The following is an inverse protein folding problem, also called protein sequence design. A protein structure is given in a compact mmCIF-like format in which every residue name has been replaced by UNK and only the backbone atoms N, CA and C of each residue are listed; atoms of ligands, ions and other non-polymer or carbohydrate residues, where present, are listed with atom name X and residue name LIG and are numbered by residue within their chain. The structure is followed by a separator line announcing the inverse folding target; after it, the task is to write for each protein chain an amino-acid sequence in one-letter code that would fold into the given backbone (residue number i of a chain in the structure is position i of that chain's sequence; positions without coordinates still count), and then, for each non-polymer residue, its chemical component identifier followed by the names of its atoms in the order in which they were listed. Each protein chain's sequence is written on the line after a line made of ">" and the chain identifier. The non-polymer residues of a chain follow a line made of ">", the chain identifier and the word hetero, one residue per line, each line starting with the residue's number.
data_IF_963801194676
#
_entry.id   IF_963801194676
#
_cell.length_a   1.000
_cell.length_b   1.000
_cell.length_c   1.000
_cell.angle_alpha   90.00
_cell.angle_beta   90.00
_cell.angle_gamma   90.00
#
_symmetry.space_group_name_H-M   'P 1'
#
loop_
_entity.id
_entity.type
_entity.pdbx_description
1 polymer ?
#
# COMPACT_ATOMS: atom_id res chain seq x y z
N UNK A 1 21.23 -11.24 -8.52
CA UNK A 1 19.95 -11.34 -7.88
C UNK A 1 20.66 -10.45 -5.80
N UNK A 2 21.90 -10.75 -5.37
CA UNK A 2 22.45 -10.81 -4.41
C UNK A 2 23.43 -9.88 -4.58
N UNK A 3 24.10 -8.44 -4.31
CA UNK A 3 24.91 -7.93 -4.36
C UNK A 3 25.75 -7.42 -3.29
N UNK A 4 27.08 -7.70 -2.81
CA UNK A 4 27.58 -6.88 -1.64
C UNK A 4 27.01 -6.15 -0.96
N UNK A 5 26.67 -4.65 -2.11
CA UNK A 5 26.19 -3.52 -2.05
C UNK A 5 24.50 -3.35 -1.52
N UNK A 6 23.82 -3.97 -1.39
CA UNK A 6 22.35 -4.32 -0.37
C UNK A 6 22.66 -4.33 0.51
N UNK A 7 21.37 -3.13 0.74
CA UNK A 7 21.07 -2.52 2.02
C UNK A 7 19.80 -2.92 2.20
N UNK A 8 19.31 -3.31 3.76
CA UNK A 8 18.57 -3.83 4.59
C UNK A 8 17.63 -3.21 5.44
N UNK A 9 16.82 -2.68 5.30
CA UNK A 9 16.17 -1.46 6.56
C UNK A 9 14.90 -2.41 6.55
N UNK A 10 14.31 -3.08 8.04
CA UNK A 10 13.63 -4.02 8.73
C UNK A 10 12.35 -2.32 9.77
N UNK A 11 11.14 -2.43 9.13
CA UNK A 11 10.50 -1.63 10.31
C UNK A 11 9.51 -2.79 11.02
N UNK A 12 8.92 -2.55 12.35
CA UNK A 12 8.08 -3.25 12.62
C UNK A 12 6.49 -1.65 12.93
N UNK A 13 5.96 -2.09 12.61
CA UNK A 13 4.32 -1.76 12.80
C UNK A 13 3.50 -2.23 13.93
N UNK A 14 2.98 -1.79 15.07
CA UNK A 14 2.43 -1.83 15.89
C UNK A 14 1.41 -0.92 15.53
N UNK A 15 -0.30 -1.28 16.69
CA UNK A 15 -1.05 -0.21 16.94
C UNK A 15 -1.19 1.50 17.36
N UNK A 16 0.00 1.00 18.10
CA UNK A 16 0.46 2.32 18.78
C UNK A 16 1.92 3.02 17.95
N UNK A 17 3.22 2.29 17.49
CA UNK A 17 3.57 3.20 16.94
C UNK A 17 4.30 2.20 15.55
N UNK A 18 5.36 3.12 14.77
CA UNK A 18 6.12 2.33 13.81
C UNK A 18 7.49 2.54 14.19
N UNK A 19 8.02 2.10 14.19
CA UNK A 19 9.71 1.95 14.48
C UNK A 19 10.64 1.29 13.57
N UNK A 20 11.65 1.65 13.30
CA UNK A 20 13.03 0.61 12.98
C UNK A 20 13.19 0.15 13.90
N UNK A 21 13.70 -1.28 13.58
CA UNK A 21 13.99 -2.60 14.25
C UNK A 21 15.56 -2.29 13.68
N UNK A 22 16.04 -2.21 12.56
CA UNK A 22 16.91 -2.48 11.65
C UNK A 22 17.17 -1.20 10.41
N UNK A 23 18.35 -0.57 10.28
CA UNK A 23 19.23 -0.80 11.06
C UNK A 23 19.67 0.13 12.27
N UNK A 24 20.35 -0.16 13.49
CA UNK A 24 20.98 0.70 14.41
C UNK A 24 22.14 1.63 14.05
N UNK A 25 22.17 2.91 14.54
CA UNK A 25 23.31 3.70 14.41
C UNK A 25 24.41 3.28 14.78
N UNK A 26 25.85 2.84 13.86
CA UNK A 26 26.82 2.54 15.14
C UNK A 26 27.58 1.24 14.33
N UNK A 27 26.90 0.51 13.63
CA UNK A 27 27.68 -0.74 13.58
C UNK A 27 27.82 -0.98 11.40
N UNK A 28 29.09 -0.74 11.07
CA UNK A 28 29.56 -1.17 9.75
C UNK A 28 30.23 -2.43 10.22
N UNK A 29 30.04 -3.39 9.46
CA UNK A 29 31.01 -4.90 9.43
C UNK A 29 31.17 -5.08 8.34
N UNK A 30 32.20 -5.96 8.17
CA UNK A 30 32.70 -6.53 6.32
C UNK A 30 32.22 -8.10 6.27
N UNK A 31 32.11 -8.84 7.34
CA UNK A 31 31.68 -10.08 6.47
C UNK A 31 30.35 -10.52 7.00
N UNK A 32 30.29 -11.67 5.05
CA UNK A 32 28.97 -11.16 5.19
C UNK A 32 27.81 -12.59 5.88
N UNK A 33 28.31 -13.50 6.95
CA UNK A 33 27.90 -14.08 7.34
C UNK A 33 27.36 -13.37 8.97
N UNK A 34 28.41 -12.76 9.92
CA UNK A 34 28.51 -11.54 10.90
C UNK A 34 27.23 -10.91 10.13
N UNK A 35 27.02 -10.24 9.55
CA UNK A 35 25.82 -9.19 8.98
C UNK A 35 24.62 -9.75 8.72
N UNK A 36 24.32 -11.07 8.56
CA UNK A 36 23.23 -11.57 8.77
C UNK A 36 22.70 -12.61 10.29
N UNK A 37 23.98 -13.11 10.99
CA UNK A 37 23.51 -13.05 12.57
C UNK A 37 23.42 -12.12 13.30
N UNK A 38 23.72 -10.72 13.01
CA UNK A 38 23.44 -9.31 13.60
C UNK A 38 22.10 -8.99 13.15
N UNK A 39 21.82 -8.95 12.07
CA UNK A 39 20.49 -8.77 11.56
C UNK A 39 19.25 -9.56 12.59
N UNK A 40 19.90 -10.74 12.74
CA UNK A 40 18.83 -11.84 13.36
C UNK A 40 18.72 -11.76 14.51
N UNK A 41 20.12 -10.99 15.12
CA UNK A 41 20.12 -11.21 16.76
C UNK A 41 19.37 -10.01 17.29
N UNK A 42 19.63 -8.59 16.55
CA UNK A 42 19.09 -7.59 16.41
C UNK A 42 17.57 -7.28 16.15
N UNK A 43 17.06 -8.02 15.92
CA UNK A 43 15.64 -8.12 15.10
C UNK A 43 14.80 -8.81 15.94
N UNK A 44 15.45 -9.78 16.47
CA UNK A 44 14.82 -11.06 17.66
C UNK A 44 14.67 -10.49 18.96
N UNK A 45 15.87 -9.35 19.24
CA UNK A 45 16.00 -8.90 20.63
C UNK A 45 15.04 -7.60 20.42
N UNK A 46 14.88 -6.86 19.00
CA UNK A 46 14.32 -5.46 19.44
C UNK A 46 12.56 -5.68 19.45
N UNK A 47 12.28 -7.02 18.31
CA UNK A 47 10.88 -7.58 18.23
C UNK A 47 10.42 -8.37 19.94
N UNK A 48 10.96 -9.11 20.49
CA UNK A 48 11.24 -9.53 21.76
C UNK A 48 10.80 -8.57 22.72
N UNK A 49 11.41 -7.18 22.82
CA UNK A 49 11.02 -6.19 23.93
C UNK A 49 9.69 -5.36 23.31
N UNK A 50 9.61 -5.14 22.26
CA UNK A 50 8.37 -4.74 21.79
C UNK A 50 6.93 -5.08 22.10
N UNK A 51 7.17 -6.98 21.77
CA UNK A 51 6.41 -7.81 22.22
C UNK A 51 5.83 -7.74 23.58
N UNK A 52 6.77 -7.58 25.01
CA UNK A 52 6.83 -7.38 25.80
C UNK A 52 6.19 -6.07 26.00
N UNK A 53 6.42 -5.40 25.73
CA UNK A 53 5.90 -3.66 26.00
C UNK A 53 4.52 -3.53 25.52
N UNK A 54 4.40 -4.73 24.46
CA UNK A 54 3.05 -4.33 24.00
C UNK A 54 1.60 -4.11 25.01
N UNK A 55 0.32 -2.88 25.10
CA UNK A 55 -0.47 -3.23 25.73
C UNK A 55 -1.59 -4.62 25.40
N UNK A 56 -2.08 -5.57 26.50
CA UNK A 56 -3.27 -6.32 26.33
C UNK A 56 -4.10 -5.44 25.49
N UNK A 57 -4.46 -5.90 24.50
CA UNK A 57 -5.42 -4.87 23.38
C UNK A 57 -6.86 -5.92 24.18
N UNK A 58 -7.81 -4.80 24.70
CA UNK A 58 -9.00 -5.17 25.01
C UNK A 58 -10.11 -4.65 23.67
N UNK A 59 -9.97 -3.96 22.70
CA UNK A 59 -10.36 -3.63 21.42
C UNK A 59 -9.99 -4.23 20.02
N UNK A 60 -10.13 -4.48 19.01
CA UNK A 60 -9.60 -4.50 17.70
C UNK A 60 -9.22 -3.53 17.30
N UNK A 61 -7.88 -2.99 17.63
CA UNK A 61 -7.27 -1.68 16.53
C UNK A 61 -6.70 -1.63 15.47
N UNK A 62 -6.69 -0.80 14.80
CA UNK A 62 -5.82 -1.05 13.35
C UNK A 62 -4.53 -0.58 13.13
N UNK A 63 -3.94 -1.68 12.53
CA UNK A 63 -2.36 -0.77 12.50
C UNK A 63 -2.23 0.32 11.62
N UNK A 64 -1.06 0.74 12.18
CA UNK A 64 -0.62 2.41 11.33
C UNK A 64 0.69 1.96 10.36
N UNK A 65 0.00 1.07 9.34
CA UNK A 65 0.67 0.11 8.35
C UNK A 65 0.94 1.76 7.30
N UNK A 66 0.37 2.24 7.13
CA UNK A 66 0.73 3.75 6.03
C UNK A 66 1.60 4.24 6.68
N UNK A 67 1.49 4.65 8.08
CA UNK A 67 2.66 5.10 8.45
C UNK A 67 4.28 5.01 8.29
N UNK A 68 3.81 3.47 8.89
CA UNK A 68 4.71 2.67 8.13
C UNK A 68 5.80 2.60 6.65
N UNK A 69 4.95 2.77 5.95
CA UNK A 69 5.54 2.54 4.80
C UNK A 69 5.60 4.27 3.83
N UNK A 70 5.04 5.50 4.84
CA UNK A 70 5.20 6.36 4.50
C UNK A 70 7.45 6.64 4.98
N UNK A 71 7.44 6.58 6.15
CA UNK A 71 8.66 6.21 7.23
C UNK A 71 10.04 5.66 5.95
N UNK A 72 9.34 4.36 5.38
CA UNK A 72 10.39 3.58 4.57
C UNK A 72 10.61 4.64 3.27
N UNK A 73 9.85 5.32 2.75
CA UNK A 73 9.81 6.13 1.63
C UNK A 73 10.50 7.09 1.82
N UNK A 74 10.44 7.70 2.72
CA UNK A 74 11.28 8.88 3.57
C UNK A 74 13.02 8.37 3.84
N UNK A 75 12.87 7.24 4.42
CA UNK A 75 14.31 6.53 4.65
C UNK A 75 14.83 5.80 3.06
N UNK A 76 13.89 5.61 2.22
CA UNK A 76 14.61 5.43 0.88
C UNK A 76 15.38 6.89 0.02
N UNK A 77 14.08 7.93 0.33
CA UNK A 77 14.71 8.57 -0.43
C UNK A 77 15.79 9.42 0.54
N UNK A 78 16.10 9.58 1.66
CA UNK A 78 17.30 9.85 1.92
C UNK A 78 18.36 9.06 1.98
N UNK A 79 18.50 8.17 1.65
CA UNK A 79 19.34 7.01 1.51
C UNK A 79 20.16 7.39 -0.62
N UNK A 80 18.59 7.75 -1.18
CA UNK A 80 18.79 7.54 -2.75
C UNK A 80 19.78 9.13 -3.05
N UNK A 81 19.62 10.18 -1.73
CA UNK A 81 20.36 11.21 -1.98
C UNK A 81 21.85 11.33 -1.14
N UNK A 82 21.96 10.61 -0.60
CA UNK A 82 23.74 10.40 -0.18
C UNK A 82 24.08 8.90 -0.80
N UNK A 83 23.49 8.47 -1.95
CA UNK A 83 24.57 7.55 -3.10
C UNK A 83 25.22 8.70 -3.89
N UNK A 84 26.45 8.14 -4.18
CA UNK A 84 27.11 8.95 -5.03
C UNK A 84 27.00 9.09 -6.62
N UNK A 85 26.69 10.22 -7.01
CA UNK A 85 26.34 10.52 -8.71
C UNK A 85 27.07 9.83 -9.92
N UNK A 86 25.93 8.61 -10.40
CA UNK A 86 26.32 7.73 -11.18
C UNK A 86 26.01 6.37 -10.68
N UNK A 87 25.80 6.61 -9.36
CA UNK A 87 25.04 5.08 -9.20
C UNK A 87 23.50 5.51 -9.06
N UNK A 88 22.76 3.73 -9.58
CA UNK A 88 21.37 3.92 -9.21
C UNK A 88 20.97 2.92 -8.36
N UNK A 89 20.22 3.10 -7.51
CA UNK A 89 19.89 2.82 -6.07
C UNK A 89 18.38 1.92 -6.69
N UNK A 90 18.15 0.75 -6.61
CA UNK A 90 16.73 -0.11 -6.90
C UNK A 90 16.43 -0.45 -5.53
N UNK A 91 15.25 0.12 -4.91
CA UNK A 91 14.48 0.30 -4.25
C UNK A 91 13.21 -1.01 -4.07
N UNK A 92 13.08 -1.60 -2.93
CA UNK A 92 11.82 -2.02 -3.05
C UNK A 92 11.64 -2.05 -1.37
N UNK A 93 9.90 -2.30 -0.83
CA UNK A 93 9.71 -2.32 -0.33
C UNK A 93 8.77 -3.81 -0.04
N UNK A 94 8.64 -4.65 0.71
CA UNK A 94 7.73 -5.85 1.06
C UNK A 94 6.95 -5.69 2.30
N UNK A 95 5.47 -5.89 2.15
CA UNK A 95 4.60 -5.78 2.73
C UNK A 95 4.58 -6.80 3.79
N UNK A 96 4.66 -7.76 5.08
CA UNK A 96 4.11 -8.89 5.35
C UNK A 96 3.72 -8.38 6.51
N UNK A 97 1.97 -8.62 6.26
CA UNK A 97 0.72 -8.37 7.34
C UNK A 97 -0.16 -9.20 7.65
N UNK A 98 -0.62 -9.53 8.97
CA UNK A 98 -1.71 -10.16 9.14
C UNK A 98 -2.72 -9.23 10.17
N UNK A 99 -2.34 -8.11 9.69
CA UNK A 99 -3.86 -6.81 10.23
C UNK A 99 -4.51 -7.18 9.89
N UNK A 100 -5.40 -6.03 10.16
CA UNK A 100 -6.97 -5.81 9.39
C UNK A 100 -6.63 -4.34 8.38
N UNK A 101 -6.83 -4.06 7.37
CA UNK A 101 -6.97 -2.89 7.29
C UNK A 101 -8.38 -2.17 7.61
N UNK A 102 -8.45 -0.93 8.43
CA UNK A 102 -9.49 0.00 8.34
C UNK A 102 -9.39 0.87 7.07
N UNK A 103 -10.62 0.99 6.93
CA UNK A 103 -11.02 2.34 5.85
C UNK A 103 -10.91 4.08 6.50
N UNK A 104 -10.43 4.02 7.46
CA UNK A 104 -9.88 5.38 8.17
C UNK A 104 -8.39 5.88 7.17
N UNK A 105 -7.28 4.79 6.88
CA UNK A 105 -5.99 5.47 6.52
C UNK A 105 -6.17 5.16 4.90
N UNK A 106 -7.36 4.84 4.37
CA UNK A 106 -7.22 4.90 2.80
C UNK A 106 -6.64 5.99 2.14
N UNK A 107 -6.83 7.18 2.50
CA UNK A 107 -6.47 8.39 1.81
C UNK A 107 -4.57 8.67 1.99
N UNK A 108 -4.41 8.48 3.49
CA UNK A 108 -3.02 7.58 3.34
C UNK A 108 -2.30 6.67 2.98
N UNK A 109 -2.57 5.51 2.72
CA UNK A 109 -2.53 4.58 1.99
C UNK A 109 -2.05 4.92 0.27
N UNK A 110 -3.56 5.43 -0.29
CA UNK A 110 -3.49 5.79 -1.36
C UNK A 110 -2.28 7.07 -1.73
N UNK A 111 -2.10 8.29 -0.75
CA UNK A 111 -1.05 8.76 -1.27
C UNK A 111 0.25 8.37 -1.02
N UNK A 112 0.50 7.45 -0.26
CA UNK A 112 1.73 6.65 -0.24
C UNK A 112 1.90 5.60 -1.24
N UNK A 113 1.06 5.29 -2.10
CA UNK A 113 0.93 4.81 -3.20
C UNK A 113 1.44 5.12 -4.09
N UNK A 114 0.90 6.76 -4.45
CA UNK A 114 1.36 7.28 -5.46
C UNK A 114 2.66 7.68 -5.25
N UNK A 115 2.74 8.22 -4.63
CA UNK A 115 4.03 8.87 -4.04
C UNK A 115 5.35 7.45 -4.47
N UNK A 116 5.22 6.19 -4.24
CA UNK A 116 5.68 5.09 -4.23
C UNK A 116 5.84 4.85 -5.51
N UNK A 117 5.29 4.91 -6.26
CA UNK A 117 5.05 5.45 -7.68
C UNK A 117 5.64 5.97 -8.93
N UNK A 118 5.62 6.72 -7.99
CA UNK A 118 6.40 8.52 -8.65
C UNK A 118 8.09 8.02 -8.12
N UNK A 119 8.53 7.59 -7.56
CA UNK A 119 9.53 7.41 -6.85
C UNK A 119 10.17 6.45 -7.88
N UNK A 120 9.26 4.98 -8.29
CA UNK A 120 9.82 3.87 -8.72
C UNK A 120 10.35 3.01 -8.27
N UNK A 121 9.28 2.72 -7.17
CA UNK A 121 9.65 2.00 -5.72
C UNK A 121 8.44 0.92 -5.99
N UNK A 122 8.51 -0.07 -6.05
CA UNK A 122 7.98 -1.80 -5.89
C UNK A 122 7.10 -1.45 -4.21
N UNK A 123 6.01 -2.01 -4.20
CA UNK A 123 5.42 -2.07 -3.17
C UNK A 123 5.27 -3.78 -3.42
N UNK A 124 5.48 -4.45 -2.63
CA UNK A 124 5.03 -6.16 -2.57
C UNK A 124 4.51 -6.36 -1.82
N UNK A 125 2.65 -7.27 -1.40
CA UNK A 125 2.32 -7.54 -0.19
C UNK A 125 2.06 -9.23 0.08
N UNK A 126 2.39 -9.50 1.24
CA UNK A 126 2.30 -10.56 1.26
C UNK A 126 1.53 -10.64 2.90
N UNK A 127 0.27 -11.01 2.32
CA UNK A 127 -1.00 -11.09 3.75
C UNK A 127 -1.01 -12.52 4.04
N UNK A 128 -1.60 -12.84 5.49
CA UNK A 128 -1.16 -13.93 5.99
C UNK A 128 -2.54 -14.54 6.16
N UNK A 129 -3.66 -14.18 6.25
CA UNK A 129 -4.29 -14.63 6.58
C UNK A 129 -6.03 -13.56 5.26
N UNK A 130 -6.36 -12.57 5.97
CA UNK A 130 -7.16 -11.56 4.97
C UNK A 130 -6.90 -11.14 4.08
N UNK A 131 -7.45 -10.98 2.94
CA UNK A 131 -7.70 -10.49 1.99
C UNK A 131 -7.97 -8.84 1.92
N UNK A 132 -7.14 -8.31 1.52
CA UNK A 132 -6.60 -6.77 1.91
C UNK A 132 -7.03 -5.90 0.51
N UNK A 133 -7.93 -5.56 0.06
CA UNK A 133 -8.56 -5.08 -0.66
C UNK A 133 -7.35 -3.55 -1.25
N UNK A 134 -7.11 -2.83 -0.36
CA UNK A 134 -6.75 -1.86 -0.16
C UNK A 134 -5.02 -2.03 -0.59
N UNK A 135 -4.29 -3.11 0.08
CA UNK A 135 -2.96 -3.13 -0.55
C UNK A 135 -2.87 -4.13 -1.53
N UNK A 136 -4.21 -5.11 -2.43
CA UNK A 136 -3.85 -5.11 -3.44
C UNK A 136 -4.05 -4.20 -4.43
N UNK A 137 -4.56 -3.10 -4.45
CA UNK A 137 -4.98 -1.97 -5.52
C UNK A 137 -3.25 -1.14 -5.09
N UNK A 138 -2.78 -1.58 -3.83
CA UNK A 138 -1.95 -0.33 -4.12
C UNK A 138 -0.28 -1.43 -4.62
N UNK A 139 -0.43 -2.18 -4.62
CA UNK A 139 0.63 -3.12 -5.46
C UNK A 139 -0.22 -3.33 -6.92
N UNK A 140 -0.94 -3.34 -7.25
CA UNK A 140 -1.05 -2.77 -8.74
C UNK A 140 -0.77 -1.42 -8.90
N UNK A 141 -0.73 -0.28 -8.69
CA UNK A 141 -0.66 0.70 -8.50
C UNK A 141 1.23 1.48 -8.71
N UNK A 142 1.82 0.34 -7.78
CA UNK A 142 3.39 0.36 -7.70
C UNK A 142 3.90 -0.57 -8.79
N UNK A 143 3.04 -1.24 -8.96
CA UNK A 143 3.37 -2.74 -10.18
C UNK A 143 3.85 -3.80 -9.49
N UNK A 144 4.01 -4.30 -8.24
CA UNK A 144 4.25 -4.86 -7.49
C UNK A 144 3.22 -6.37 -7.26
N UNK A 145 3.69 -7.09 -6.63
CA UNK A 145 3.58 -8.24 -6.27
C UNK A 145 2.05 -8.47 -5.00
N UNK A 146 1.17 -8.77 -5.11
CA UNK A 146 0.65 -9.54 -4.03
C UNK A 146 0.12 -10.79 -4.04
N UNK A 147 0.72 -11.48 -2.74
CA UNK A 147 0.23 -12.77 -1.99
C UNK A 147 -0.91 -13.05 -1.15
N UNK A 148 -1.86 -13.28 -1.28
CA UNK A 148 -2.44 -14.11 0.39
C UNK A 148 -1.73 -15.62 0.29
N UNK A 149 -1.36 -16.15 1.67
CA UNK A 149 -0.87 -17.19 2.34
C UNK A 149 -2.24 -17.66 2.98
N UNK A 150 -2.78 -19.01 2.20
CA UNK A 150 -3.81 -19.85 2.88
C UNK A 150 -2.92 -20.65 3.82
N UNK A 151 -1.38 -21.18 3.99
CA UNK A 151 -0.96 -22.27 4.95
C UNK A 151 0.15 -21.59 4.84
N UNK A 152 0.64 -21.01 6.52
CA UNK A 152 1.60 -20.51 7.64
C UNK A 152 3.14 -21.47 7.36
N UNK A 153 2.54 -23.03 6.68
CA UNK A 153 3.31 -23.61 6.76
C UNK A 153 4.63 -23.41 5.14
N UNK A 154 3.94 -23.15 4.60
CA UNK A 154 4.72 -22.88 2.99
C UNK A 154 5.25 -21.45 2.89
N UNK A 155 4.77 -20.71 4.24
CA UNK A 155 5.32 -18.91 4.00
C UNK A 155 6.64 -18.94 3.18
N UNK A 156 7.67 -19.52 3.43
CA UNK A 156 9.14 -19.49 3.13
C UNK A 156 9.39 -19.99 1.67
N UNK A 157 8.76 -20.77 1.19
CA UNK A 157 8.80 -20.92 0.05
C UNK A 157 7.81 -19.83 -0.77
N UNK A 158 6.93 -19.33 -0.23
CA UNK A 158 6.63 -18.10 -1.05
C UNK A 158 7.38 -16.54 -0.92
N UNK A 159 8.04 -16.68 -0.38
CA UNK A 159 8.67 -15.79 0.26
C UNK A 159 9.74 -15.71 -0.63
N UNK A 160 10.61 -17.03 -0.97
CA UNK A 160 11.19 -17.41 -1.79
C UNK A 160 11.38 -16.99 -2.99
N UNK A 161 10.02 -17.87 -3.22
CA UNK A 161 9.88 -18.05 -5.31
C UNK A 161 9.15 -16.28 -5.48
N UNK A 162 8.43 -15.80 -4.83
CA UNK A 162 7.70 -14.87 -5.20
C UNK A 162 8.32 -13.42 -4.99
N UNK A 163 8.79 -12.99 -3.61
CA UNK A 163 9.31 -11.60 -3.13
C UNK A 163 10.84 -11.72 -3.34
N UNK A 164 12.15 -12.84 -3.23
CA UNK A 164 13.12 -12.56 -3.84
C UNK A 164 13.57 -12.08 -4.76
N UNK A 165 12.71 -12.40 -6.02
CA UNK A 165 13.17 -12.21 -7.55
C UNK A 165 12.86 -10.61 -7.84
N UNK A 166 13.80 -10.20 -8.20
CA UNK A 166 13.89 -8.34 -8.34
C UNK A 166 12.83 -8.09 -9.60
N UNK A 167 12.11 -6.70 -9.20
CA UNK A 167 10.78 -6.72 -10.78
C UNK A 167 11.19 -6.96 -11.66
N UNK A 168 13.02 -6.75 -12.39
CA UNK A 168 12.71 -6.74 -13.48
C UNK A 168 13.31 -8.17 -14.14
N UNK A 169 13.38 -9.29 -13.07
CA UNK A 169 13.19 -10.76 -13.56
C UNK A 169 11.23 -11.61 -13.78
N UNK A 170 10.70 -10.66 -13.36
CA UNK A 170 9.56 -11.34 -12.67
C UNK A 170 8.77 -11.37 -14.15
N UNK A 171 8.93 -11.13 -14.81
CA UNK A 171 8.30 -11.12 -16.82
C UNK A 171 9.19 -12.83 -17.01
N UNK A 172 9.81 -13.29 -16.71
CA UNK A 172 10.47 -14.94 -16.93
C UNK A 172 10.00 -15.72 -16.44
N UNK A 173 8.76 -15.31 -14.96
CA UNK A 173 8.68 -16.36 -13.73
C UNK A 173 7.15 -16.22 -14.27
N UNK A 174 6.79 -17.31 -13.95
CA UNK A 174 5.31 -17.93 -13.59
C UNK A 174 5.13 -17.60 -12.32
N UNK A 175 4.29 -16.54 -12.27
CA UNK A 175 3.91 -15.96 -10.99
C UNK A 175 2.77 -16.22 -11.20
N UNK A 176 1.87 -16.17 -9.85
CA UNK A 176 0.59 -16.29 -9.40
C UNK A 176 -0.38 -15.02 -9.55
N UNK A 177 -1.37 -15.37 -10.51
CA UNK A 177 -2.11 -14.49 -11.35
C UNK A 177 -2.86 -13.59 -10.26
N UNK A 178 -2.56 -12.02 -11.05
CA UNK A 178 -3.06 -10.78 -10.18
C UNK A 178 -4.69 -11.40 -9.73
N UNK A 179 -4.91 -10.95 -8.24
CA UNK A 179 -6.30 -11.53 -8.01
C UNK A 179 -6.97 -9.93 -9.02
N UNK A 180 -8.51 -10.70 -9.38
CA UNK A 180 -9.49 -9.19 -9.47
C UNK A 180 -9.58 -7.87 -8.96
N UNK A 181 -8.91 -6.97 -9.22
CA UNK A 181 -9.07 -5.78 -8.38
C UNK A 181 -10.75 -4.90 -8.97
N UNK A 182 -11.13 -4.69 -7.38
CA UNK A 182 -12.56 -4.19 -7.42
C UNK A 182 -12.26 -2.69 -7.43
N UNK A 183 -12.53 -1.59 -8.11
CA UNK A 183 -11.67 -0.51 -8.25
C UNK A 183 -12.85 0.98 -7.35
N UNK A 184 -14.04 0.24 -7.31
CA UNK A 184 -15.12 1.14 -6.89
C UNK A 184 -14.93 2.25 -6.08
N UNK A 185 -15.33 3.52 -6.31
CA UNK A 185 -15.02 4.70 -4.57
C UNK A 185 -15.68 3.87 -3.82
N UNK A 186 -14.99 4.25 -2.36
CA UNK A 186 -15.84 4.74 -1.35
C UNK A 186 -16.57 6.08 -1.13
N UNK A 187 -17.81 5.92 -1.06
CA UNK A 187 -18.27 7.38 -0.78
C UNK A 187 -17.48 7.98 0.81
N UNK A 188 -17.57 8.90 1.03
CA UNK A 188 -17.10 9.77 2.54
C UNK A 188 -18.27 9.58 3.19
N UNK A 189 -19.75 9.49 2.94
CA UNK A 189 -20.65 9.83 4.14
C UNK A 189 -20.64 8.25 4.79
N UNK A 190 -20.54 7.13 3.73
CA UNK A 190 -20.29 6.23 4.66
C UNK A 190 -19.48 5.00 4.61
N UNK A 191 -18.25 5.47 4.33
CA UNK A 191 -17.37 4.21 3.77
C UNK A 191 -17.39 3.22 3.08
N UNK A 192 -18.81 2.89 1.91
CA UNK A 192 -19.27 1.89 1.18
C UNK A 192 -18.62 2.04 0.51
N UNK A 193 -18.67 0.99 -0.71
CA UNK A 193 -18.15 1.25 -2.14
C UNK A 193 -19.57 1.34 -3.09
N UNK A 194 -19.29 2.65 -3.59
CA UNK A 194 -20.51 2.75 -4.58
C UNK A 194 -19.85 2.65 -6.35
N UNK A 195 -20.67 2.24 -6.53
CA UNK A 195 -21.08 2.06 -8.54
C UNK A 195 -21.51 3.41 -9.20
N UNK A 196 -22.24 4.00 -8.92
CA UNK A 196 -22.61 5.35 -9.08
C UNK A 196 -22.39 6.46 -7.92
N UNK A 197 -21.85 7.70 -7.77
CA UNK A 197 -21.65 8.92 -7.57
C UNK A 197 -21.49 9.91 -7.54
N UNK A 198 -21.80 10.67 -6.98
CA UNK A 198 -21.70 12.58 -7.08
C UNK A 198 -20.57 12.70 -6.83
N UNK A 199 -19.85 13.47 -7.49
CA UNK A 199 -18.29 13.84 -6.91
C UNK A 199 -18.60 15.84 -7.05
N UNK A 200 -18.30 16.26 -5.64
CA UNK A 200 -17.69 17.56 -5.50
C UNK A 200 -16.85 18.55 -6.00
N UNK A 201 -17.63 19.28 -6.90
CA UNK A 201 -16.82 20.39 -8.13
C UNK A 201 -15.82 21.24 -7.25
N UNK A 202 -15.19 21.32 -6.09
CA UNK A 202 -14.60 21.67 -5.41
C UNK A 202 -13.57 21.00 -4.66
N UNK A 203 -13.96 20.38 -3.92
CA UNK A 203 -12.76 19.67 -3.34
C UNK A 203 -12.71 17.37 -3.81
N UNK A 204 -13.54 17.16 -4.72
CA UNK A 204 -13.60 16.19 -5.20
C UNK A 204 -13.98 15.35 -4.66
N UNK A 205 -14.46 15.17 -3.32
CA UNK A 205 -14.84 14.09 -2.18
C UNK A 205 -16.88 13.71 -3.26
N UNK A 206 -16.40 11.68 -3.07
CA UNK A 206 -17.36 11.29 -3.85
C UNK A 206 -18.62 10.99 -2.65
N UNK A 207 -19.52 10.71 -2.95
CA UNK A 207 -20.95 10.85 -2.18
C UNK A 207 -21.91 9.57 -2.73
N UNK A 208 -22.52 9.53 -1.83
CA UNK A 208 -23.64 8.06 -2.44
C UNK A 208 -25.16 8.36 -3.17
N UNK A 209 -25.04 9.57 -2.81
CA UNK A 209 -26.63 10.78 -2.32
C UNK A 209 -26.33 12.32 -2.97
N UNK A 210 -26.72 12.69 -4.07
CA UNK A 210 -27.56 13.80 -4.04
C UNK A 210 -27.34 14.70 -2.47
N UNK A 211 -25.93 15.29 -2.02
CA UNK A 211 -26.80 16.45 -1.30
C UNK A 211 -26.03 18.06 -1.59
N UNK A 212 -27.04 18.84 -1.42
CA UNK A 212 -26.96 20.19 -1.69
C UNK A 212 -25.48 20.98 -1.16
N UNK A 213 -25.47 20.39 0.11
CA UNK A 213 -23.99 21.09 0.85
C UNK A 213 -23.25 19.78 0.89
N UNK A 214 -21.58 20.01 0.21
CA UNK A 214 -20.79 19.70 0.78
C UNK A 214 -20.88 19.08 2.19
N UNK A 215 -20.35 17.77 2.57
CA UNK A 215 -20.32 17.69 4.17
C UNK A 215 -19.10 17.84 4.35
N UNK A 216 -17.66 17.61 3.48
CA UNK A 216 -16.18 17.67 3.65
C UNK A 216 -15.97 19.40 3.29
N UNK A 217 -16.22 20.50 2.72
CA UNK A 217 -15.72 21.59 2.42
C UNK A 217 -16.94 22.91 2.52
N UNK A 218 -18.05 22.04 2.98
CA UNK A 218 -19.97 23.01 3.17
C UNK A 218 -19.65 23.85 1.90
N UNK A 219 -19.09 23.13 0.35
CA UNK A 219 -19.35 24.38 -0.67
C UNK A 219 -20.95 23.54 -1.01
N UNK A 220 -21.94 24.78 -1.48
CA UNK A 220 -23.45 24.95 -1.07
C UNK A 220 -23.40 24.96 -3.15
N UNK A 221 -24.08 23.64 -3.18
CA UNK A 221 -24.64 23.61 -4.57
C UNK A 221 -25.95 24.03 -5.32
N UNK A 222 -26.25 24.86 -6.36
CA UNK A 222 -27.57 25.13 -6.60
C UNK A 222 -28.03 23.66 -7.16
N UNK A 223 -29.11 23.26 -7.01
CA UNK A 223 -29.71 22.35 -7.89
C UNK A 223 -29.77 21.59 -8.94
N UNK A 224 -29.16 20.93 -9.54
CA UNK A 224 -29.01 20.94 -11.10
C UNK A 224 -30.94 21.32 -11.71
N UNK A 225 -30.65 22.19 -12.24
CA UNK A 225 -32.09 22.53 -13.19
C UNK A 225 -32.50 21.29 -14.02
N UNK A 226 -33.65 20.57 -14.11
CA UNK A 226 -33.74 19.35 -14.83
C UNK A 226 -33.18 19.65 -16.49
N UNK A 227 -32.65 18.90 -16.36
CA UNK A 227 -31.72 18.65 -17.96
C UNK A 227 -32.83 18.31 -18.96
N UNK A 228 -33.32 19.27 -19.44
CA UNK A 228 -34.27 19.53 -21.16
C UNK A 228 -33.91 18.36 -21.92
N UNK A 229 -34.83 17.08 -21.75
CA UNK A 229 -34.81 16.23 -22.71
C UNK A 229 -35.01 17.08 -24.04
N UNK A 230 -34.39 17.19 -25.02
CA UNK A 230 -34.31 17.56 -26.12
C UNK A 230 -34.86 16.07 -26.42
N UNK A 231 -36.32 16.28 -27.27
CA UNK A 231 -37.45 15.12 -27.54
C UNK A 231 -36.03 14.77 -29.24
N UNK A 232 -35.76 13.32 -29.12
CA UNK A 232 -34.81 12.72 -30.18
C UNK A 232 -35.92 12.85 -31.46
N UNK A 233 -35.53 13.95 -32.13
CA UNK A 233 -36.49 14.18 -33.78
C UNK A 233 -36.79 12.84 -34.40
N UNK A 234 -37.64 12.04 -34.22
CA UNK A 234 -38.00 10.83 -35.21
C UNK A 234 -37.71 10.65 -36.83
N UNK A 235 -36.59 10.29 -37.15
CA UNK A 235 -36.58 9.67 -38.38
C UNK A 235 -38.12 9.58 -39.30
N UNK A 236 -38.39 10.09 -39.99
CA UNK A 236 -39.36 9.99 -40.46
C UNK A 236 -39.17 8.53 -42.01
N UNK A 237 -39.50 7.20 -41.30
CA UNK A 237 -39.34 6.47 -42.51
C UNK A 237 -39.86 6.59 -44.04
N UNK A 238 -39.35 7.01 -45.14
CA UNK A 238 -40.36 7.04 -46.36
C UNK A 238 -40.67 5.50 -46.58
N UNK A 239 -42.15 5.05 -47.04
CA UNK A 239 -42.60 4.07 -47.94
C UNK A 239 -42.30 4.59 -49.21
N UNK A 240 -42.22 3.27 -49.93
CA UNK A 240 -42.57 3.10 -51.42
C UNK A 240 -43.75 4.04 -52.13
#
# INVERSE_FOLDING_TARGET
>A
MQKAQNKLAVLSCSHSASEFLFPLPGKEMDAQYEAFSLVGKTVKEQLGSKLLEAPHLTEPCESLLAGSISMALCYISRLQKNVPAGVKMHSRICVITGSNEGGSQYITFMNAFFTARKLGIVVDTCALDKTLTLLQQGCDITKGQYLKVEKLDGLLQFLLWVFLPPPQMRHKLVLPPAPKLDYRASCFCHRQLVDIGYVCSVCLSVFCKYTPICTTCNAIFKAPEPLTTKPKKKKKTDKN
#
